data_IF_434979469468
#
_entry.id   IF_434979469468
#
_cell.length_a   1.000
_cell.length_b   1.000
_cell.length_c   1.000
_cell.angle_alpha   90.00
_cell.angle_beta   90.00
_cell.angle_gamma   90.00
#
_symmetry.space_group_name_H-M   'P 1'
#
loop_
_entity.id
_entity.type
_entity.pdbx_description
1 polymer ?
#
# COMPACT_ATOMS: atom_id res chain seq x y z
N UNK A 1 -8.59 11.47 9.46
CA UNK A 1 -8.67 9.92 9.14
C UNK A 1 -9.97 9.45 8.34
N UNK A 2 -10.11 9.26 6.90
CA UNK A 2 -11.02 9.23 6.01
C UNK A 2 -11.22 7.94 5.87
N UNK A 3 -11.03 6.57 6.45
CA UNK A 3 -11.23 5.13 6.45
C UNK A 3 -10.55 4.71 7.39
N UNK A 4 -11.04 2.96 7.94
CA UNK A 4 -10.34 2.87 9.33
C UNK A 4 -9.70 1.44 8.50
N UNK A 5 -9.11 0.46 9.51
CA UNK A 5 -8.52 -0.34 9.29
C UNK A 5 -9.42 -1.69 8.13
N UNK A 6 -8.43 -2.46 7.30
CA UNK A 6 -9.19 -3.17 6.34
C UNK A 6 -8.00 -4.29 5.58
N UNK A 7 -8.74 -5.72 5.65
CA UNK A 7 -8.02 -6.30 5.12
C UNK A 7 -8.19 -5.83 3.09
N UNK A 8 -6.97 -5.80 2.94
CA UNK A 8 -6.77 -5.42 1.48
C UNK A 8 -6.62 -6.84 0.50
N UNK A 9 -6.01 -8.18 1.07
CA UNK A 9 -5.78 -9.33 0.39
C UNK A 9 -5.34 -10.66 1.79
N UNK A 10 -5.51 -11.42 1.31
CA UNK A 10 -5.00 -12.68 2.05
C UNK A 10 -5.25 -14.13 1.73
N UNK A 11 -4.03 -14.49 1.67
CA UNK A 11 -3.75 -15.80 1.32
C UNK A 11 -3.20 -16.88 1.83
N UNK A 12 -3.96 -18.18 2.70
CA UNK A 12 -3.16 -18.51 3.74
C UNK A 12 -2.57 -17.79 4.74
N UNK A 13 -1.19 -18.54 4.55
CA UNK A 13 -0.08 -16.92 5.33
C UNK A 13 0.70 -15.71 4.83
N UNK A 14 0.03 -15.47 3.48
CA UNK A 14 0.41 -14.07 3.71
C UNK A 14 -0.74 -12.73 3.94
N UNK A 15 -1.08 -11.77 4.36
CA UNK A 15 -2.23 -10.69 3.59
C UNK A 15 -1.41 -9.61 4.13
N UNK A 16 -1.76 -8.93 3.00
CA UNK A 16 -1.71 -7.05 2.98
C UNK A 16 -2.67 -6.72 3.90
N UNK A 17 -2.73 -5.18 4.37
CA UNK A 17 -3.95 -4.99 5.33
C UNK A 17 -3.89 -3.49 5.09
N UNK A 18 -4.43 -2.50 4.58
CA UNK A 18 -4.59 -1.08 5.08
C UNK A 18 -5.01 -0.68 6.82
N UNK A 19 -4.06 0.08 7.03
CA UNK A 19 -3.95 0.34 8.74
C UNK A 19 -5.40 1.72 8.71
N UNK A 20 -5.40 2.60 7.98
CA UNK A 20 -6.14 3.47 7.84
C UNK A 20 -6.23 4.47 6.23
N UNK A 21 -6.83 5.06 5.88
CA UNK A 21 -6.74 6.26 4.58
C UNK A 21 -6.59 7.83 5.80
N UNK A 22 -5.60 8.22 5.93
CA UNK A 22 -5.30 9.53 5.83
C UNK A 22 -5.65 10.62 4.62
N UNK A 23 -6.72 11.38 5.04
CA UNK A 23 -7.39 12.59 3.77
C UNK A 23 -6.00 13.68 3.96
N UNK A 24 -5.92 14.36 3.10
CA UNK A 24 -4.90 15.68 3.15
C UNK A 24 -5.56 16.47 2.14
N UNK A 25 -5.20 17.93 2.25
CA UNK A 25 -5.80 18.69 1.00
C UNK A 25 -5.10 18.32 -0.61
N UNK A 26 -4.11 17.84 -0.51
CA UNK A 26 -3.36 17.48 -1.65
C UNK A 26 -3.52 15.86 -1.94
N UNK A 27 -3.90 15.32 -1.54
CA UNK A 27 -4.38 13.51 -1.56
C UNK A 27 -4.39 12.89 -0.60
N UNK A 28 -4.28 11.35 -0.52
CA UNK A 28 -4.41 10.42 0.40
C UNK A 28 -3.05 9.51 0.62
N UNK A 29 -2.99 9.97 2.14
CA UNK A 29 -1.83 8.62 2.48
C UNK A 29 -2.66 7.33 3.27
N UNK A 30 -1.87 6.33 2.47
CA UNK A 30 -2.16 5.00 2.37
C UNK A 30 -1.17 4.07 2.99
N UNK A 31 -1.13 4.05 4.82
CA UNK A 31 -0.33 3.04 5.51
C UNK A 31 -0.58 1.69 5.19
N UNK A 32 -0.11 0.73 4.74
CA UNK A 32 -0.45 -0.58 4.23
C UNK A 32 0.50 -1.33 5.21
N UNK A 33 0.14 -2.74 6.14
CA UNK A 33 0.64 -3.65 6.50
C UNK A 33 0.56 -4.99 5.51
N UNK A 34 2.30 -5.86 5.62
CA UNK A 34 2.15 -6.98 4.67
C UNK A 34 3.12 -7.87 6.11
N UNK A 35 2.18 -8.85 6.00
CA UNK A 35 2.78 -10.17 6.86
C UNK A 35 2.36 -11.17 5.98
N UNK A 36 4.10 -12.10 6.08
CA UNK A 36 4.01 -13.55 5.67
C UNK A 36 4.48 -13.82 6.42
N UNK A 37 4.59 -15.46 6.59
CA UNK A 37 5.20 -16.73 7.72
C UNK A 37 5.11 -17.86 6.55
N UNK A 38 6.48 -18.66 7.15
CA UNK A 38 7.03 -20.03 6.65
C UNK A 38 7.40 -19.55 5.15
N UNK A 39 7.10 -20.64 4.22
CA UNK A 39 7.40 -20.40 2.82
C UNK A 39 7.06 -19.06 2.08
N UNK A 40 6.00 -18.33 2.37
CA UNK A 40 5.67 -16.80 1.78
C UNK A 40 6.47 -15.94 2.61
N UNK A 41 6.98 -16.06 4.08
CA UNK A 41 8.23 -14.78 4.51
C UNK A 41 9.64 -15.35 3.78
N UNK A 42 9.71 -16.53 3.67
CA UNK A 42 10.61 -16.73 2.84
C UNK A 42 11.07 -16.30 1.57
N UNK A 43 9.90 -16.52 1.01
CA UNK A 43 9.65 -15.69 -0.54
C UNK A 43 10.07 -14.36 -0.18
N UNK A 44 9.38 -13.54 0.75
CA UNK A 44 9.33 -12.06 0.71
C UNK A 44 10.76 -11.34 1.41
N UNK A 45 11.38 -11.83 1.81
CA UNK A 45 12.59 -11.93 2.32
C UNK A 45 13.58 -11.69 1.29
N UNK A 46 13.26 -13.05 0.54
CA UNK A 46 14.00 -12.75 -1.16
C UNK A 46 14.27 -12.01 -1.91
N UNK A 47 12.54 -11.69 -2.12
CA UNK A 47 12.27 -10.29 -3.15
C UNK A 47 12.01 -9.13 -2.48
N UNK A 48 12.42 -8.89 -1.45
CA UNK A 48 12.38 -7.46 -0.63
C UNK A 48 14.22 -7.39 -0.22
N UNK A 49 14.63 -8.01 -0.03
CA UNK A 49 16.61 -8.43 0.51
C UNK A 49 17.36 -9.13 -0.55
N UNK A 50 16.78 -9.86 -1.14
CA UNK A 50 17.45 -10.97 -1.98
C UNK A 50 18.58 -9.70 -2.91
N UNK A 51 17.82 -8.70 -3.24
CA UNK A 51 18.11 -8.14 -4.32
C UNK A 51 19.43 -6.79 -4.22
N UNK A 52 18.96 -6.59 -2.45
CA UNK A 52 19.89 -5.40 -2.71
C UNK A 52 21.84 -6.03 -2.09
N UNK A 53 21.80 -7.47 -1.99
CA UNK A 53 23.01 -8.22 -2.57
C UNK A 53 23.39 -8.79 -4.10
N UNK A 54 22.22 -7.53 -4.86
CA UNK A 54 22.76 -8.17 -6.96
C UNK A 54 23.18 -6.66 -7.49
N UNK A 55 23.24 -5.34 -6.55
CA UNK A 55 24.04 -4.38 -7.42
C UNK A 55 23.22 -4.16 -8.27
N UNK A 56 21.94 -4.38 -8.70
CA UNK A 56 20.91 -3.55 -9.75
C UNK A 56 20.05 -2.09 -9.68
N UNK A 57 20.25 -1.12 -10.37
CA UNK A 57 20.26 -0.11 -10.56
C UNK A 57 18.14 0.16 -10.25
N UNK A 58 18.37 0.63 -9.33
CA UNK A 58 16.60 1.66 -9.20
C UNK A 58 15.66 1.71 -10.15
N UNK A 59 16.06 1.84 -11.20
CA UNK A 59 14.58 1.90 -12.10
C UNK A 59 14.18 0.92 -12.50
N UNK A 60 14.85 -0.02 -12.43
CA UNK A 60 14.69 -1.80 -12.83
C UNK A 60 13.37 -2.32 -11.64
N UNK A 61 13.30 -2.05 -10.87
CA UNK A 61 12.87 -2.14 -9.29
C UNK A 61 11.63 -2.59 -9.55
N UNK A 62 10.73 -2.45 -10.45
CA UNK A 62 9.28 -2.27 -10.68
C UNK A 62 8.33 -3.49 -10.82
N UNK A 63 9.01 -4.63 -9.87
CA UNK A 63 8.88 -6.00 -10.25
C UNK A 63 8.92 -6.51 -8.90
N UNK A 64 9.28 -5.96 -7.43
CA UNK A 64 10.25 -6.54 -6.29
C UNK A 64 9.31 -6.19 -5.19
N UNK A 65 8.19 -5.79 -5.24
CA UNK A 65 6.78 -5.32 -4.10
C UNK A 65 5.55 -5.45 -4.43
N UNK A 66 5.05 -5.53 -2.94
CA UNK A 66 3.36 -4.98 -3.08
C UNK A 66 3.14 -4.55 -4.42
N UNK A 67 2.44 -5.14 -5.64
CA UNK A 67 1.68 -4.14 -6.35
C UNK A 67 0.13 -3.56 -5.57
N UNK A 68 0.74 -1.93 -5.74
CA UNK A 68 -1.01 -1.77 -5.71
C UNK A 68 -1.27 -0.73 -7.01
N UNK A 69 -2.24 -1.09 -7.53
CA UNK A 69 -3.31 -0.05 -8.34
C UNK A 69 -3.92 0.26 -8.27
N UNK A 70 -4.13 1.63 -8.18
CA UNK A 70 -4.91 2.54 -7.47
C UNK A 70 -6.00 3.39 -9.27
N UNK A 71 -7.18 3.14 -8.53
CA UNK A 71 -8.08 4.01 -9.60
C UNK A 71 -8.98 5.35 -8.81
N UNK A 72 -8.75 6.41 -8.94
CA UNK A 72 -9.28 7.51 -8.02
C UNK A 72 -9.85 8.56 -9.03
N UNK A 73 -11.09 8.70 -9.47
CA UNK A 73 -11.79 9.52 -10.39
C UNK A 73 -11.15 9.21 -11.84
N UNK A 74 -10.45 10.21 -12.86
CA UNK A 74 -10.14 9.63 -13.97
C UNK A 74 -8.35 9.59 -13.49
N UNK A 75 -7.78 9.14 -12.94
CA UNK A 75 -6.64 9.00 -12.79
C UNK A 75 -6.50 7.36 -12.39
N UNK A 76 -5.94 6.44 -13.08
CA UNK A 76 -5.15 5.06 -13.07
C UNK A 76 -3.99 4.63 -13.18
N UNK A 77 -3.24 4.10 -12.45
CA UNK A 77 -2.02 3.16 -12.46
C UNK A 77 -1.34 2.76 -11.28
N UNK A 78 -0.21 2.32 -11.68
CA UNK A 78 0.17 1.90 -10.13
C UNK A 78 0.78 2.55 -9.29
N UNK A 79 0.58 2.19 -8.16
CA UNK A 79 1.00 3.60 -7.16
C UNK A 79 2.32 2.90 -6.41
N UNK A 80 3.42 4.10 -6.44
CA UNK A 80 4.49 3.82 -5.87
C UNK A 80 4.47 3.66 -4.70
N UNK A 81 5.53 3.02 -3.85
CA UNK A 81 5.39 3.29 -2.60
C UNK A 81 6.28 4.98 -2.56
N UNK A 82 5.97 5.90 -1.27
CA UNK A 82 6.62 6.65 -0.97
C UNK A 82 7.51 6.44 -0.03
N UNK A 83 7.72 5.37 0.62
CA UNK A 83 8.55 4.54 1.78
C UNK A 83 7.90 3.88 2.50
N UNK A 84 8.57 3.07 3.40
CA UNK A 84 8.34 1.96 4.35
C UNK A 84 9.31 1.69 5.07
N UNK A 85 8.90 0.46 5.75
CA UNK A 85 9.94 -0.33 6.54
C UNK A 85 9.83 -1.41 6.17
N UNK A 86 10.97 -2.42 6.49
CA UNK A 86 11.02 -4.15 6.09
C UNK A 86 11.63 -5.02 7.19
N UNK A 87 11.15 -5.90 7.82
CA UNK A 87 12.09 -6.76 8.44
C UNK A 87 11.83 -8.06 8.42
N UNK A 88 12.60 -9.28 8.47
CA UNK A 88 11.99 -10.55 8.28
C UNK A 88 12.83 -11.22 8.55
N UNK A 89 12.65 -12.62 8.32
CA UNK A 89 13.96 -13.83 8.38
C UNK A 89 12.87 -14.73 7.68
N UNK A 90 13.68 -15.94 7.40
CA UNK A 90 12.96 -17.38 6.93
C UNK A 90 11.43 -17.05 7.50
N UNK A 91 11.35 -17.53 8.89
CA UNK A 91 9.76 -18.04 9.18
C UNK A 91 8.88 -17.05 9.41
N UNK A 92 9.03 -15.54 9.13
CA UNK A 92 8.35 -14.22 9.46
C UNK A 92 8.90 -13.32 8.57
N UNK A 93 8.01 -12.51 8.08
CA UNK A 93 8.40 -11.40 7.29
C UNK A 93 7.28 -10.37 7.98
N UNK A 94 7.58 -9.06 7.52
CA UNK A 94 6.83 -8.18 7.78
C UNK A 94 7.35 -6.73 7.27
N UNK A 95 6.19 -6.17 6.24
CA UNK A 95 6.41 -5.07 6.13
C UNK A 95 5.42 -3.77 6.14
N UNK A 96 5.52 -2.75 6.23
CA UNK A 96 4.81 -1.36 6.41
C UNK A 96 5.17 0.03 5.26
N UNK A 97 4.90 -0.76 4.12
CA UNK A 97 4.98 0.75 3.15
C UNK A 97 3.78 1.42 3.02
N UNK A 98 4.21 2.47 2.67
CA UNK A 98 3.01 3.86 2.72
C UNK A 98 2.91 4.25 0.79
N UNK A 99 1.71 4.27 0.44
CA UNK A 99 1.62 4.86 -0.81
C UNK A 99 0.77 6.21 -0.07
N UNK A 100 1.31 7.38 -1.66
CA UNK A 100 0.67 8.62 -2.22
C UNK A 100 -0.28 8.70 -2.84
N UNK A 101 -1.23 8.98 -2.88
CA UNK A 101 -2.87 9.11 -4.39
C UNK A 101 -2.54 11.20 -4.40
N UNK A 102 -2.15 11.33 -4.96
CA UNK A 102 -1.89 12.93 -5.32
C UNK A 102 -3.41 13.73 -6.19
N UNK A 103 -4.55 12.46 -5.48
CA UNK A 103 -5.76 12.95 -5.63
C UNK A 103 -6.94 12.93 -4.40
N UNK A 104 -8.06 13.74 -4.88
CA UNK A 104 -9.14 13.21 -3.49
C UNK A 104 -10.20 12.86 -4.84
N UNK A 105 -10.96 11.85 -3.77
CA UNK A 105 -11.84 11.14 -4.49
C UNK A 105 -13.23 12.32 -4.90
N UNK A 106 -14.06 12.57 -5.97
CA UNK A 106 -15.11 13.44 -6.15
C UNK A 106 -16.53 12.70 -5.59
N UNK A 107 -16.45 11.24 -5.61
CA UNK A 107 -17.84 10.76 -5.34
C UNK A 107 -17.21 10.22 -3.66
N UNK A 108 -16.28 10.38 -3.00
CA UNK A 108 -15.30 9.68 -1.99
C UNK A 108 -15.39 8.20 -1.86
N UNK A 109 -14.99 7.56 -3.48
CA UNK A 109 -14.29 5.69 -3.72
C UNK A 109 -13.05 6.16 -4.30
N UNK A 110 -12.32 4.89 -3.96
CA UNK A 110 -10.96 4.56 -4.13
C UNK A 110 -11.26 3.19 -4.52
N UNK A 111 -10.68 2.57 -5.97
CA UNK A 111 -10.57 1.53 -6.19
C UNK A 111 -9.14 0.87 -5.94
N UNK A 112 -8.61 -0.11 -5.30
CA UNK A 112 -7.64 -0.58 -5.29
C UNK A 112 -7.77 -1.95 -5.84
N UNK A 113 -6.27 -2.18 -6.42
CA UNK A 113 -6.19 -3.82 -6.92
C UNK A 113 -4.62 -4.34 -6.09
N UNK A 114 -4.56 -4.88 -5.40
CA UNK A 114 -3.17 -5.31 -4.84
C UNK A 114 -3.09 -6.96 -4.93
N UNK A 115 -1.65 -7.11 -5.39
CA UNK A 115 -1.23 -8.00 -6.00
C UNK A 115 -0.05 -8.38 -4.87
N UNK A 116 0.97 -9.49 -4.83
CA UNK A 116 1.75 -9.86 -4.75
C UNK A 116 2.19 -11.58 -5.22
N UNK A 117 1.83 -11.62 -6.64
CA UNK A 117 1.49 -13.48 -6.83
C UNK A 117 3.42 -13.75 -6.52
N UNK A 118 4.44 -13.24 -6.91
CA UNK A 118 5.56 -13.68 -6.19
C UNK A 118 6.12 -14.75 -4.60
N UNK A 119 5.33 -14.09 -4.12
CA UNK A 119 5.32 -14.21 -2.15
C UNK A 119 3.93 -15.19 -2.41
N UNK A 120 2.87 -15.41 -3.53
CA UNK A 120 1.73 -15.89 -3.14
C UNK A 120 0.13 -15.53 -2.73
N UNK A 121 0.61 -13.91 -2.87
CA UNK A 121 -0.66 -13.36 -2.71
C UNK A 121 -1.36 -13.16 -3.71
N UNK A 122 -2.92 -13.76 -3.98
CA UNK A 122 -3.55 -13.28 -4.90
C UNK A 122 -3.81 -12.02 -5.24
N UNK A 123 -4.32 -11.86 -6.75
CA UNK A 123 -4.54 -10.76 -7.22
C UNK A 123 -6.25 -9.83 -7.10
N UNK A 124 -6.21 -9.13 -5.72
CA UNK A 124 -7.74 -8.56 -5.03
C UNK A 124 -8.13 -7.55 -5.49
N UNK A 125 -9.08 -6.63 -6.21
CA UNK A 125 -9.67 -5.40 -6.28
C UNK A 125 -10.78 -5.23 -5.12
N UNK A 126 -11.00 -4.33 -4.65
CA UNK A 126 -12.19 -3.68 -3.84
C UNK A 126 -11.91 -2.21 -4.13
N UNK A 127 -13.26 -1.71 -3.68
CA UNK A 127 -13.55 -0.21 -3.84
C UNK A 127 -13.80 -0.09 -2.16
N UNK A 128 -12.90 0.82 -1.61
CA UNK A 128 -12.95 1.70 0.02
C UNK A 128 -14.08 2.75 -0.37
N UNK A 129 -14.95 3.01 0.47
CA UNK A 129 -15.88 4.46 0.98
C UNK A 129 -15.13 4.93 1.59
N UNK A 130 -14.84 6.61 1.48
CA UNK A 130 -14.12 7.11 2.19
C UNK A 130 -15.22 7.76 3.09
N UNK A 131 -15.19 8.58 4.21
CA UNK A 131 -15.42 9.65 4.85
C UNK A 131 -15.68 10.95 3.80
N UNK A 132 -16.98 11.82 4.32
CA UNK A 132 -17.39 13.18 3.44
C UNK A 132 -15.70 13.84 3.58
N UNK A 133 -15.54 14.54 2.58
CA UNK A 133 -14.06 15.08 2.19
C UNK A 133 -14.29 16.71 2.08
N UNK A 134 -15.76 16.51 2.07
CA UNK A 134 -16.02 18.32 0.98
C UNK A 134 -15.62 19.24 2.18
N UNK A 135 -15.47 19.02 3.22
CA UNK A 135 -15.50 20.47 4.48
C UNK A 135 -13.39 19.99 4.75
N UNK A 136 -12.60 18.91 4.02
CA UNK A 136 -11.37 18.61 4.75
C UNK A 136 -10.44 19.90 5.11
N UNK A 137 -10.34 20.68 3.52
CA UNK A 137 -9.80 21.90 4.47
C UNK A 137 -10.12 22.59 5.30
N UNK A 138 -11.31 22.58 5.51
CA UNK A 138 -11.58 23.32 7.01
C UNK A 138 -11.47 22.59 8.33
N UNK A 139 -11.55 21.50 8.22
CA UNK A 139 -10.76 20.35 9.32
C UNK A 139 -9.41 20.05 9.59
N UNK A 140 -8.43 20.68 9.24
CA UNK A 140 -6.75 20.53 8.69
C UNK A 140 -6.82 21.99 9.69
N UNK A 141 -5.79 22.09 10.62
CA UNK A 141 -5.21 22.33 11.30
C UNK A 141 -3.88 23.08 11.06
N UNK A 142 -3.58 24.55 10.08
CA UNK A 142 -2.23 24.66 9.75
C UNK A 142 -1.28 24.80 11.39
N UNK A 143 -0.57 23.95 10.93
CA UNK A 143 0.50 24.63 12.16
C UNK A 143 1.23 25.64 12.04
N UNK A 144 1.34 26.08 10.94
CA UNK A 144 1.98 27.79 10.76
C UNK A 144 1.51 28.12 9.67
N UNK A 145 1.54 29.93 9.43
CA UNK A 145 1.18 30.35 8.48
C UNK A 145 2.22 30.32 7.30
#
# INVERSE_FOLDING_TARGET
MAHGPVVLASDGDVAAGLRCVWAYPEGLLLPVVIRARGVHAEAAVRQTFGRDRAGVHASELQGSALRVEVRVNDHNGVAEASGGSSSGGEEVFTAEPHYWIGELPRDGQIDLRVSWPEVGLADTAMTLHLEDLTDLRERVVRLLP
#
